data_IF_276948647461
#
_entry.id   IF_276948647461
#
_cell.length_a   1.000
_cell.length_b   1.000
_cell.length_c   1.000
_cell.angle_alpha   90.00
_cell.angle_beta   90.00
_cell.angle_gamma   90.00
#
_symmetry.space_group_name_H-M   'P 1'
#
loop_
_entity.id
_entity.type
_entity.pdbx_description
1 polymer ?
#
# COMPACT_ATOMS: atom_id res chain seq x y z
N UNK A 1 -4.26 19.79 -27.41
CA UNK A 1 -4.02 20.88 -27.06
C UNK A 1 -3.78 21.48 -25.90
N UNK A 2 -3.38 21.87 -25.00
CA UNK A 2 -3.00 22.46 -23.56
C UNK A 2 -4.27 21.92 -22.83
N UNK A 3 -4.39 21.02 -21.98
CA UNK A 3 -5.32 20.77 -21.24
C UNK A 3 -6.14 19.51 -21.94
N UNK A 4 -5.64 19.10 -22.88
CA UNK A 4 -6.18 17.87 -23.41
C UNK A 4 -5.96 16.58 -22.61
N UNK A 5 -6.89 15.30 -22.59
CA UNK A 5 -6.77 13.82 -22.28
C UNK A 5 -6.49 13.40 -23.88
N UNK A 6 -5.60 12.80 -23.15
CA UNK A 6 -4.55 11.80 -24.32
C UNK A 6 -4.73 10.45 -23.91
N UNK A 7 -5.14 9.35 -24.76
CA UNK A 7 -4.48 8.16 -24.70
C UNK A 7 -3.26 7.47 -25.16
N UNK A 8 -2.60 6.60 -24.28
CA UNK A 8 -1.21 6.14 -24.73
C UNK A 8 -1.49 4.60 -24.92
N UNK A 9 -0.57 4.75 -26.39
CA UNK A 9 -0.66 3.11 -26.93
C UNK A 9 0.15 2.70 -26.89
N UNK A 10 1.20 1.06 -25.38
CA UNK A 10 2.27 0.85 -25.54
C UNK A 10 2.77 1.23 -24.18
N UNK A 11 2.53 2.24 -23.64
CA UNK A 11 3.08 3.30 -22.58
C UNK A 11 3.35 1.97 -21.45
N UNK A 12 4.41 1.08 -21.91
CA UNK A 12 5.03 0.26 -20.64
C UNK A 12 6.08 0.59 -19.78
N UNK A 13 5.89 0.64 -18.45
CA UNK A 13 6.76 1.38 -17.41
C UNK A 13 6.25 3.05 -16.53
N UNK A 14 5.33 3.47 -17.16
CA UNK A 14 4.88 4.50 -16.84
C UNK A 14 3.96 4.25 -15.99
N UNK A 15 3.97 5.06 -14.68
CA UNK A 15 3.07 5.34 -13.76
C UNK A 15 1.73 6.20 -12.99
N UNK A 16 1.30 6.38 -12.18
CA UNK A 16 0.06 7.50 -12.05
C UNK A 16 1.61 8.38 -11.69
N UNK A 17 1.66 10.01 -11.57
CA UNK A 17 2.10 11.10 -11.32
C UNK A 17 3.46 10.85 -12.59
N UNK A 18 3.66 10.42 -13.30
CA UNK A 18 4.32 10.40 -14.31
C UNK A 18 4.99 11.80 -14.57
N UNK A 19 5.68 12.40 -15.24
CA UNK A 19 5.50 13.49 -16.42
C UNK A 19 6.17 12.76 -17.58
N UNK A 20 5.54 13.12 -18.72
CA UNK A 20 5.96 13.21 -20.07
C UNK A 20 6.33 14.45 -20.77
N UNK A 21 7.60 14.45 -21.30
CA UNK A 21 8.26 15.68 -22.00
C UNK A 21 9.06 15.50 -23.11
N UNK A 22 9.02 16.48 -24.17
CA UNK A 22 9.39 16.55 -25.31
C UNK A 22 10.70 17.89 -25.04
N UNK A 23 12.12 16.91 -25.33
CA UNK A 23 13.25 17.63 -25.36
C UNK A 23 13.43 18.45 -24.07
N UNK A 24 13.14 19.76 -23.07
CA UNK A 24 13.64 20.34 -22.19
C UNK A 24 12.72 19.35 -20.96
N UNK A 25 13.73 18.61 -19.97
CA UNK A 25 13.03 18.44 -18.56
C UNK A 25 11.63 19.26 -17.90
N UNK A 26 10.69 18.49 -17.85
CA UNK A 26 9.56 19.40 -17.13
C UNK A 26 9.47 18.18 -15.64
N UNK A 27 9.05 18.68 -14.72
CA UNK A 27 8.95 17.95 -13.74
C UNK A 27 7.43 18.96 -13.12
N UNK A 28 6.85 18.52 -12.56
CA UNK A 28 5.45 18.67 -11.88
C UNK A 28 5.38 18.48 -10.58
N UNK A 29 4.55 19.25 -9.24
CA UNK A 29 4.38 18.27 -8.13
C UNK A 29 3.75 16.95 -8.18
N UNK A 30 4.11 16.12 -7.14
CA UNK A 30 3.99 15.01 -6.91
C UNK A 30 2.40 14.87 -6.87
N UNK A 31 1.59 14.10 -7.28
CA UNK A 31 0.23 13.79 -6.72
C UNK A 31 0.03 13.28 -5.48
N UNK A 32 -0.58 14.35 -4.42
CA UNK A 32 -1.12 14.26 -2.99
C UNK A 32 -1.60 12.40 -3.21
N UNK A 33 -0.53 11.88 -2.59
CA UNK A 33 -0.75 10.59 -1.28
C UNK A 33 -1.75 10.90 -0.24
N UNK A 34 -3.00 10.39 0.18
CA UNK A 34 -3.42 10.37 1.29
C UNK A 34 -3.02 9.46 2.09
N UNK A 35 -2.91 9.14 3.32
CA UNK A 35 -2.56 7.83 4.50
C UNK A 35 -3.79 6.99 4.58
N UNK A 36 -3.52 5.51 3.96
CA UNK A 36 -4.52 4.88 4.55
C UNK A 36 -4.93 4.84 5.68
N UNK A 37 -6.21 4.66 6.10
CA UNK A 37 -6.84 4.52 6.72
C UNK A 37 -7.69 3.18 7.21
N UNK A 38 -7.52 2.35 6.22
CA UNK A 38 -8.37 0.82 6.07
C UNK A 38 -7.34 -0.01 5.42
N UNK A 39 -7.03 -1.20 6.46
CA UNK A 39 -6.21 -2.33 6.33
C UNK A 39 -6.88 -3.55 6.49
N UNK A 40 -6.51 -4.43 5.36
CA UNK A 40 -7.27 -6.03 5.14
C UNK A 40 -6.40 -6.90 4.61
N UNK A 41 -6.44 -7.68 5.16
CA UNK A 41 -5.70 -9.16 4.65
C UNK A 41 -6.25 -9.48 2.74
N UNK A 42 -5.54 -9.96 2.43
CA UNK A 42 -5.83 -10.36 0.87
C UNK A 42 -5.58 -11.72 0.69
N UNK A 43 -6.14 -12.35 0.03
CA UNK A 43 -5.93 -13.92 -0.18
C UNK A 43 -6.39 -14.66 -1.45
N UNK A 44 -6.08 -15.47 -2.03
CA UNK A 44 -6.79 -16.50 -3.21
C UNK A 44 -7.92 -16.90 -2.51
N UNK A 45 -9.24 -17.29 -2.68
CA UNK A 45 -9.86 -18.34 -2.64
C UNK A 45 -9.17 -20.08 -2.87
N UNK A 46 -8.56 -19.89 -4.18
CA UNK A 46 -8.37 -21.37 -4.10
C UNK A 46 -6.31 -20.88 -4.54
N UNK A 47 -5.68 -22.03 -3.70
CA UNK A 47 -4.43 -22.00 -3.86
C UNK A 47 -3.67 -22.50 -5.43
N UNK A 48 -4.91 -23.04 -6.10
CA UNK A 48 -4.17 -23.28 -7.96
C UNK A 48 -4.75 -21.78 -8.47
N UNK A 49 -5.12 -20.75 -8.27
CA UNK A 49 -5.04 -19.47 -9.00
C UNK A 49 -3.88 -18.52 -8.33
N UNK A 50 -2.66 -19.35 -7.69
CA UNK A 50 -1.67 -18.51 -6.78
C UNK A 50 -1.11 -17.74 -7.82
N UNK A 51 -0.16 -17.66 -9.28
CA UNK A 51 0.22 -16.96 -9.88
C UNK A 51 -0.78 -16.25 -10.10
N UNK A 52 -1.84 -16.42 -10.60
CA UNK A 52 -2.45 -14.90 -11.37
C UNK A 52 -2.95 -14.44 -10.12
N UNK A 53 -3.00 -14.66 -9.02
CA UNK A 53 -3.10 -13.84 -7.55
C UNK A 53 -2.01 -12.85 -8.08
N UNK A 54 -1.22 -13.54 -7.13
CA UNK A 54 0.49 -12.53 -7.54
C UNK A 54 0.38 -11.82 -8.37
N UNK A 55 0.16 -12.08 -9.92
CA UNK A 55 0.25 -11.12 -10.79
C UNK A 55 -0.85 -9.62 -10.46
N UNK A 56 -1.87 -10.48 -10.18
CA UNK A 56 -3.00 -9.05 -10.06
C UNK A 56 -2.23 -8.44 -8.99
N UNK A 57 -2.24 -8.79 -7.63
CA UNK A 57 -1.76 -8.10 -6.51
C UNK A 57 -0.50 -7.10 -6.58
N UNK A 58 0.44 -7.84 -7.68
CA UNK A 58 1.14 -6.80 -8.27
C UNK A 58 1.36 -5.37 -8.97
N UNK A 59 0.10 -6.09 -10.09
CA UNK A 59 -0.66 -4.64 -11.26
C UNK A 59 -1.04 -3.94 -10.73
N UNK A 60 -2.11 -4.52 -9.63
CA UNK A 60 -3.19 -3.55 -9.34
C UNK A 60 -2.36 -2.38 -8.12
N UNK A 61 -1.47 -3.21 -7.20
CA UNK A 61 -0.54 -2.50 -6.58
C UNK A 61 0.46 -1.46 -6.89
N UNK A 62 0.91 -1.92 -8.40
CA UNK A 62 1.79 -0.49 -8.99
C UNK A 62 0.60 0.50 -9.50
N UNK A 63 -0.46 -0.07 -9.89
CA UNK A 63 -1.09 1.10 -10.35
C UNK A 63 -1.47 2.12 -9.52
N UNK A 64 -1.65 1.84 -8.10
CA UNK A 64 -1.86 2.49 -6.69
C UNK A 64 -3.65 2.74 -6.91
N UNK A 65 -3.99 1.53 -7.44
CA UNK A 65 -5.20 1.69 -6.77
C UNK A 65 -5.87 0.54 -5.33
N UNK A 66 -4.96 0.53 -4.58
CA UNK A 66 -4.24 0.13 -2.73
C UNK A 66 -2.83 0.03 -2.74
N UNK A 67 -2.67 0.71 -1.69
CA UNK A 67 -0.99 0.00 -1.23
C UNK A 67 -1.17 -1.30 -0.93
N UNK A 68 0.34 -2.21 -1.38
CA UNK A 68 0.59 -3.47 -1.17
C UNK A 68 1.57 -3.71 -0.16
N UNK A 69 1.15 -4.14 1.16
CA UNK A 69 2.32 -4.62 2.78
C UNK A 69 2.34 -5.89 2.53
N UNK A 70 4.04 -6.12 2.64
CA UNK A 70 3.90 -7.53 3.14
C UNK A 70 5.18 -7.74 4.37
N UNK A 71 4.68 -8.89 5.50
CA UNK A 71 5.65 -8.80 5.93
C UNK A 71 5.78 -10.33 6.55
N UNK A 72 7.06 -11.07 6.90
CA UNK A 72 7.66 -12.28 6.50
C UNK A 72 6.57 -13.35 7.71
N UNK A 73 6.23 -12.81 8.49
CA UNK A 73 5.01 -13.35 9.52
C UNK A 73 3.98 -14.11 9.12
N UNK A 74 3.71 -13.14 8.17
CA UNK A 74 2.17 -13.52 7.14
C UNK A 74 1.93 -14.13 5.89
N UNK A 75 3.50 -14.49 5.02
CA UNK A 75 4.51 -14.69 3.92
C UNK A 75 3.41 -14.15 2.66
N UNK A 76 3.90 -14.27 1.63
CA UNK A 76 3.77 -13.84 0.60
C UNK A 76 2.40 -13.96 -0.24
N UNK A 77 1.77 -14.58 0.71
CA UNK A 77 0.26 -15.51 0.06
C UNK A 77 -1.04 -14.82 0.84
N UNK A 78 -0.90 -13.88 2.28
CA UNK A 78 -1.27 -13.29 2.75
C UNK A 78 -0.91 -11.63 2.86
N UNK A 79 -0.58 -10.72 1.73
CA UNK A 79 -0.64 -9.25 1.23
C UNK A 79 -1.55 -8.45 2.43
N UNK A 80 -1.17 -7.81 2.61
CA UNK A 80 -2.31 -6.63 3.42
C UNK A 80 -2.66 -5.32 2.58
N UNK A 81 -3.74 -5.21 2.03
CA UNK A 81 -3.76 -3.74 1.25
C UNK A 81 -4.21 -2.15 2.22
N UNK A 82 -3.98 -1.57 2.06
CA UNK A 82 -3.91 -0.43 2.63
C UNK A 82 -4.96 0.35 1.77
N UNK A 83 -5.73 0.94 2.05
CA UNK A 83 -6.70 1.93 1.50
C UNK A 83 -7.17 2.80 2.43
N UNK A 84 -7.90 4.40 1.23
CA UNK A 84 -7.99 5.33 2.46
C UNK A 84 -9.51 5.51 2.53
N UNK A 85 -10.15 4.62 1.57
CA UNK A 85 -11.40 4.18 1.75
C UNK A 85 -11.65 2.78 1.49
N UNK A 86 -13.04 2.19 1.67
CA UNK A 86 -13.16 0.75 2.22
C UNK A 86 -13.78 0.34 0.30
N UNK A 87 -14.39 0.97 -0.15
CA UNK A 87 -14.72 0.94 -1.41
C UNK A 87 -13.08 0.64 -2.44
N UNK A 88 -11.98 0.74 -1.86
CA UNK A 88 -11.14 0.98 -2.56
C UNK A 88 -10.97 -0.96 -3.00
N UNK A 89 -11.31 -1.69 -1.81
CA UNK A 89 -11.45 -3.35 -1.51
C UNK A 89 -12.22 -3.94 -1.98
N UNK A 90 -13.29 -3.43 -2.81
CA UNK A 90 -14.34 -4.14 -3.54
C UNK A 90 -13.85 -3.91 -5.37
N UNK A 91 -13.18 -2.96 -5.22
CA UNK A 91 -13.02 -2.39 -6.55
C UNK A 91 -11.90 -3.35 -7.11
N UNK A 92 -10.83 -3.54 -6.26
CA UNK A 92 -9.48 -4.59 -5.89
C UNK A 92 -10.32 -6.14 -6.22
N UNK A 93 -11.13 -6.27 -5.29
CA UNK A 93 -11.71 -7.75 -5.73
C UNK A 93 -12.61 -8.00 -7.11
N UNK A 94 -13.50 -6.80 -7.58
CA UNK A 94 -14.13 -7.10 -8.76
C UNK A 94 -13.32 -7.19 -10.02
N UNK A 95 -11.96 -6.40 -9.72
CA UNK A 95 -11.12 -6.27 -11.05
C UNK A 95 -9.96 -7.86 -11.11
N UNK A 96 -9.89 -8.39 -9.70
CA UNK A 96 -9.02 -9.77 -9.52
C UNK A 96 -10.35 -10.51 -10.58
N UNK A 97 -11.95 -10.60 -10.01
CA UNK A 97 -12.51 -11.64 -10.86
C UNK A 97 -12.32 -11.21 -11.97
N UNK A 98 -12.86 -10.30 -12.71
CA UNK A 98 -12.95 -9.79 -14.20
C UNK A 98 -11.95 -10.00 -14.96
N UNK A 99 -10.67 -9.29 -14.71
CA UNK A 99 -9.55 -8.92 -15.29
C UNK A 99 -8.52 -10.67 -15.25
N UNK A 100 -8.53 -11.26 -14.23
CA UNK A 100 -7.10 -12.27 -13.39
C UNK A 100 -8.25 -13.44 -13.40
N UNK A 101 -9.62 -13.39 -13.40
CA UNK A 101 -10.36 -14.63 -13.27
C UNK A 101 -9.84 -15.37 -11.84
N UNK A 102 -9.54 -14.53 -10.76
CA UNK A 102 -9.31 -15.21 -9.17
C UNK A 102 -10.55 -14.61 -8.59
N UNK A 103 -10.88 -15.64 -7.38
CA UNK A 103 -11.86 -15.25 -6.32
C UNK A 103 -10.73 -14.54 -5.46
N UNK A 104 -10.87 -14.19 -4.21
CA UNK A 104 -10.67 -13.64 -3.30
C UNK A 104 -11.22 -13.30 -1.93
N UNK A 105 -10.62 -13.70 -0.85
CA UNK A 105 -11.31 -13.08 0.05
C UNK A 105 -10.46 -12.10 0.92
N UNK A 106 -11.35 -11.34 1.44
CA UNK A 106 -10.76 -9.95 2.40
C UNK A 106 -11.04 -9.97 3.74
N UNK A 107 -10.46 -10.04 4.85
CA UNK A 107 -10.08 -10.03 6.10
C UNK A 107 -9.64 -8.43 6.79
N UNK A 108 -10.60 -7.84 7.32
CA UNK A 108 -9.98 -6.63 8.16
C UNK A 108 -9.10 -7.12 8.97
N UNK A 109 -8.36 -5.93 9.25
CA UNK A 109 -7.01 -6.39 10.55
C UNK A 109 -7.40 -5.42 11.46
N UNK A 110 -7.30 -5.30 12.86
CA UNK A 110 -7.38 -4.12 14.09
C UNK A 110 -5.86 -3.46 13.61
N UNK A 111 -6.28 -2.49 12.89
CA UNK A 111 -4.90 -1.10 12.36
C UNK A 111 -5.90 -0.02 12.15
N UNK A 112 -5.49 1.17 12.28
CA UNK A 112 -6.08 1.81 12.08
C UNK A 112 -5.33 3.06 11.55
N UNK A 113 -3.88 3.21 11.84
CA UNK A 113 -2.80 4.45 11.93
C UNK A 113 -2.00 3.56 11.10
N UNK A 114 -1.74 4.11 10.18
CA UNK A 114 0.17 3.70 9.25
C UNK A 114 1.30 4.89 9.50
N UNK A 115 1.92 4.46 9.80
CA UNK A 115 3.22 5.51 9.85
C UNK A 115 4.69 4.49 8.96
N UNK A 116 5.58 5.93 8.70
CA UNK A 116 6.76 4.75 7.96
C UNK A 116 7.92 5.51 9.45
N UNK A 117 8.58 4.10 8.89
CA UNK A 117 9.16 3.77 10.19
C UNK A 117 10.56 3.70 9.26
N UNK A 118 12.04 3.66 10.39
CA UNK A 118 13.54 3.28 9.57
C UNK A 118 13.70 1.84 9.93
N UNK A 119 14.98 1.31 9.63
CA UNK A 119 15.35 -0.38 10.06
C UNK A 119 16.06 -0.11 11.63
N UNK A 120 15.93 0.90 12.45
CA UNK A 120 16.52 0.77 13.33
C UNK A 120 15.13 0.63 14.34
N UNK A 121 14.49 1.54 13.95
CA UNK A 121 13.15 1.59 14.97
C UNK A 121 12.11 0.33 14.61
N UNK A 122 12.14 -0.18 13.82
CA UNK A 122 11.59 -1.25 13.17
C UNK A 122 11.59 -2.38 13.93
N UNK A 123 12.90 -2.71 14.84
CA UNK A 123 12.75 -4.32 15.73
C UNK A 123 11.97 -4.08 16.59
N UNK A 124 12.24 -2.69 17.52
CA UNK A 124 12.04 -2.44 18.65
C UNK A 124 10.17 -2.12 18.52
N UNK A 125 10.00 -1.21 17.52
CA UNK A 125 8.00 -1.15 17.50
C UNK A 125 7.54 -2.29 17.19
N UNK A 126 8.01 -3.40 16.32
CA UNK A 126 7.81 -5.03 16.48
C UNK A 126 7.24 -5.52 17.47
N UNK A 127 8.20 -5.15 18.46
CA UNK A 127 7.95 -6.09 20.15
C UNK A 127 6.37 -5.30 20.50
N UNK A 128 5.96 -4.42 20.27
CA UNK A 128 5.40 -3.45 20.77
C UNK A 128 3.65 -3.79 20.62
N UNK A 129 3.13 -4.13 21.47
CA UNK A 129 1.55 -4.56 21.42
C UNK A 129 0.74 -3.89 20.18
N UNK A 130 -0.06 -4.10 19.70
CA UNK A 130 -0.32 -3.43 18.94
C UNK A 130 -0.18 -2.34 17.45
N UNK A 131 1.30 -3.02 17.47
CA UNK A 131 1.97 -2.48 16.13
C UNK A 131 2.34 -4.10 15.41
N UNK A 132 2.53 -3.66 13.79
CA UNK A 132 3.34 -4.92 13.42
C UNK A 132 3.64 -3.96 12.08
N UNK A 133 4.80 -4.40 11.53
CA UNK A 133 5.82 -3.74 10.79
C UNK A 133 5.93 -4.46 9.28
N UNK A 134 5.32 -4.03 8.25
CA UNK A 134 5.35 -4.10 6.97
C UNK A 134 6.19 -3.24 5.60
N UNK A 135 6.93 -4.31 4.96
CA UNK A 135 7.52 -3.38 3.77
C UNK A 135 6.27 -3.14 2.65
N UNK A 136 6.32 -1.82 2.31
CA UNK A 136 5.27 -1.87 0.84
C UNK A 136 6.39 -2.24 -0.11
N UNK A 137 5.89 -2.17 -1.14
CA UNK A 137 6.16 -2.05 -3.13
C UNK A 137 7.31 -1.64 -3.07
N UNK A 138 7.48 -0.33 -2.90
CA UNK A 138 8.91 0.51 -2.84
C UNK A 138 9.35 0.32 -2.09
N UNK A 139 9.64 -0.37 -0.87
CA UNK A 139 10.76 -1.18 -0.04
C UNK A 139 11.05 -0.44 1.10
N UNK A 140 10.12 1.07 1.21
CA UNK A 140 10.05 1.24 2.66
C UNK A 140 8.89 0.70 3.52
N UNK A 141 9.61 1.10 4.84
CA UNK A 141 8.95 0.37 6.27
C UNK A 141 8.14 0.74 6.63
N UNK A 142 6.29 0.78 6.80
CA UNK A 142 5.29 0.46 7.60
C UNK A 142 5.10 0.03 8.85
N UNK A 143 4.88 0.86 9.99
CA UNK A 143 4.33 0.41 11.12
C UNK A 143 2.85 0.84 10.84
N UNK A 144 2.23 -0.73 11.13
CA UNK A 144 0.42 -0.47 11.19
C UNK A 144 0.50 -0.77 12.90
N UNK A 145 -0.15 0.68 13.19
CA UNK A 145 -0.81 0.67 14.80
C UNK A 145 -2.27 0.40 14.74
N UNK A 146 -2.78 0.22 15.90
CA UNK A 146 -3.93 -0.25 16.21
C UNK A 146 -5.01 0.69 16.56
N UNK A 147 -4.45 2.30 16.82
CA UNK A 147 -5.07 2.73 16.98
C UNK A 147 -3.74 4.26 17.39
N UNK A 148 -5.12 5.93 17.39
CA UNK A 148 -4.39 6.73 17.60
C UNK A 148 -3.92 6.86 19.04
N UNK A 149 -4.73 6.54 20.06
CA UNK A 149 -4.19 6.76 21.02
C UNK A 149 -2.69 5.28 21.45
N UNK A 150 -2.86 4.44 21.25
CA UNK A 150 -1.44 3.65 20.96
C UNK A 150 -0.51 4.38 20.36
N UNK A 151 -0.36 5.24 19.26
CA UNK A 151 0.67 5.96 18.54
C UNK A 151 0.92 6.84 19.11
N UNK A 152 0.01 8.02 19.79
CA UNK A 152 0.00 8.79 20.80
C UNK A 152 0.93 8.34 22.50
N UNK A 153 0.63 6.98 22.56
CA UNK A 153 1.51 6.79 23.68
C UNK A 153 2.79 6.15 23.16
N UNK A 154 3.12 5.66 21.92
CA UNK A 154 4.63 5.42 21.57
C UNK A 154 4.87 6.18 21.14
N UNK A 155 4.72 7.54 20.97
CA UNK A 155 5.68 8.98 20.61
C UNK A 155 6.32 9.53 21.72
N UNK A 156 5.24 9.16 22.91
CA UNK A 156 5.46 9.60 24.46
C UNK A 156 6.42 8.92 24.75
N UNK A 157 6.40 7.40 24.96
CA UNK A 157 7.31 6.86 25.28
C UNK A 157 8.82 6.44 24.97
N UNK A 158 8.55 6.27 23.53
CA UNK A 158 9.68 6.08 22.83
C UNK A 158 9.69 7.02 22.01
N UNK A 159 10.33 8.29 21.92
CA UNK A 159 10.40 9.51 21.33
C UNK A 159 11.25 9.57 20.28
N UNK A 160 12.13 8.88 20.65
CA UNK A 160 13.25 8.40 19.52
C UNK A 160 13.42 7.11 18.66
N UNK A 161 12.23 6.72 18.67
CA UNK A 161 11.51 5.64 17.24
C UNK A 161 11.16 6.07 16.01
N UNK A 162 11.28 6.50 14.92
CA UNK A 162 10.86 6.94 13.69
C UNK A 162 9.45 6.61 13.63
N UNK A 163 8.56 7.75 13.57
CA UNK A 163 7.43 7.22 13.32
C UNK A 163 6.67 8.41 12.57
N UNK A 164 6.84 8.31 11.35
CA UNK A 164 6.59 9.54 10.20
C UNK A 164 5.37 9.58 9.80
N UNK A 165 4.82 10.72 9.27
CA UNK A 165 3.24 10.52 8.11
C UNK A 165 3.75 10.14 7.10
N UNK A 166 3.15 9.60 6.18
CA UNK A 166 2.62 8.55 4.91
C UNK A 166 2.05 10.09 3.90
N UNK A 167 2.31 11.02 4.39
CA UNK A 167 1.67 11.95 3.53
C UNK A 167 2.96 12.20 2.46
N UNK A 168 2.90 12.67 1.26
CA UNK A 168 3.52 12.75 0.05
C UNK A 168 3.96 14.49 0.16
N UNK A 169 4.89 14.92 0.77
CA UNK A 169 5.54 16.15 0.85
C UNK A 169 5.27 16.93 -0.53
#
# INVERSE_FOLDING_TARGET
>A
YPGDVVGLVNALGLAPGDTLYKGKKAQYPPIPAFAPEHFATLRAASLSKYKQFRKAVDELGAEGVVQILTNDLRGESNPVMAAVGVLQFEVVQARMRAEYNVETVIENIPYTVARKTDAESADELGRQRGVEIFTRQDGELIALISDKWRLNYLQKELPDLTLDTLIAD
#
